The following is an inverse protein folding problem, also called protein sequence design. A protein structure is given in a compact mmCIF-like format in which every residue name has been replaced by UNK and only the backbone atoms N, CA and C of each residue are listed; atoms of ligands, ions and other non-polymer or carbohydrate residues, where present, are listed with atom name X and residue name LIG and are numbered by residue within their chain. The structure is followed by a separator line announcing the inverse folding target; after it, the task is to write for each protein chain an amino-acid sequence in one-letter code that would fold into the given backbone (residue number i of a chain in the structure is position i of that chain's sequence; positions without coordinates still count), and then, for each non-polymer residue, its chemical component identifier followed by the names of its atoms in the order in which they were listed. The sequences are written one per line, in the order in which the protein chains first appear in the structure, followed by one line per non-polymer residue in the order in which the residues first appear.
data_IF_096850973626
#
_entry.id   IF_096850973626
#
_cell.length_a   1.000
_cell.length_b   1.000
_cell.length_c   1.000
_cell.angle_alpha   90.00
_cell.angle_beta   90.00
_cell.angle_gamma   90.00
#
_symmetry.space_group_name_H-M   'P 1'
#
loop_
_entity.id
_entity.type
_entity.pdbx_description
1 polymer ?
#
# COMPACT_ATOMS: atom_id res chain seq x y z
N UNK A 1 16.28 -17.36 -6.85
CA UNK A 1 16.30 -17.10 -5.85
C UNK A 1 16.79 -15.41 -5.43
N UNK A 2 17.75 -14.86 -5.47
CA UNK A 2 18.36 -13.63 -5.28
C UNK A 2 17.58 -12.92 -5.37
N UNK A 3 17.03 -12.60 -6.86
CA UNK A 3 16.05 -11.67 -7.63
C UNK A 3 15.05 -11.44 -6.09
N UNK A 4 14.65 -12.64 -6.37
CA UNK A 4 12.97 -12.38 -5.38
C UNK A 4 13.13 -12.17 -4.20
N UNK A 5 14.04 -12.32 -3.49
CA UNK A 5 14.13 -11.27 -2.09
C UNK A 5 14.52 -10.08 -2.37
N UNK A 6 15.50 -9.86 -3.44
CA UNK A 6 15.57 -8.36 -4.03
C UNK A 6 14.19 -7.43 -3.73
N UNK A 7 13.45 -7.59 -4.60
CA UNK A 7 11.75 -7.64 -4.72
C UNK A 7 11.18 -7.42 -3.53
N UNK A 8 11.01 -8.17 -2.94
CA UNK A 8 10.46 -8.58 -1.48
C UNK A 8 10.79 -7.34 -0.37
N UNK A 9 12.34 -7.16 -0.29
CA UNK A 9 12.88 -5.90 0.28
C UNK A 9 12.46 -4.75 -0.17
N UNK A 10 13.02 -4.64 -0.85
CA UNK A 10 12.26 -2.94 -1.64
C UNK A 10 10.44 -3.29 -1.53
N UNK A 11 9.58 -3.92 -1.48
CA UNK A 11 8.00 -3.88 -0.95
C UNK A 11 7.65 -3.67 0.35
N UNK A 12 8.61 -4.26 1.41
CA UNK A 12 8.90 -4.52 2.84
C UNK A 12 8.89 -3.46 3.30
N UNK A 13 9.41 -2.04 2.66
CA UNK A 13 9.34 -0.84 2.92
C UNK A 13 8.76 0.01 3.43
N UNK A 14 7.18 -0.54 2.93
CA UNK A 14 6.00 0.08 2.51
C UNK A 14 5.15 -0.58 3.74
N UNK A 15 4.37 0.87 4.01
CA UNK A 15 3.15 0.23 4.99
C UNK A 15 2.38 -1.42 5.03
N UNK A 16 2.43 -2.32 6.06
CA UNK A 16 1.69 -3.57 6.06
C UNK A 16 0.15 -2.95 5.28
N UNK A 17 -0.65 -2.09 5.92
CA UNK A 17 -1.50 -1.96 5.59
C UNK A 17 -2.15 -1.42 3.86
N UNK A 18 -0.78 -0.63 3.36
CA UNK A 18 -0.81 -0.02 2.26
C UNK A 18 -0.73 -1.01 1.23
N UNK A 19 0.42 -2.50 1.56
CA UNK A 19 0.48 -3.11 0.50
C UNK A 19 -0.64 -3.99 0.84
N UNK A 20 -1.51 -4.26 1.51
CA UNK A 20 -2.98 -5.07 1.76
C UNK A 20 -4.17 -4.42 0.49
N UNK A 21 -3.89 -3.19 0.74
CA UNK A 21 -5.26 -2.01 0.25
C UNK A 21 -4.52 -2.57 -1.52
N UNK A 22 -3.59 -2.12 -1.45
CA UNK A 22 -3.20 -2.40 -3.06
C UNK A 22 -3.61 -3.53 -3.84
N UNK A 23 -2.61 -4.64 -3.21
CA UNK A 23 -3.17 -6.13 -3.56
C UNK A 23 -5.57 -6.32 -3.88
N UNK A 24 -5.49 -5.73 -2.50
CA UNK A 24 -7.06 -5.66 -2.75
C UNK A 24 -7.85 -5.36 -3.91
N UNK A 25 -7.33 -3.92 -4.46
CA UNK A 25 -7.48 -2.96 -5.11
C UNK A 25 -6.91 -3.29 -6.84
N UNK A 26 -6.00 -4.03 -7.00
CA UNK A 26 -5.88 -4.78 -7.82
C UNK A 26 -6.77 -6.00 -8.26
N UNK A 27 -6.87 -6.79 -7.62
CA UNK A 27 -7.59 -7.91 -7.54
C UNK A 27 -9.16 -7.81 -7.83
N UNK A 28 -9.91 -6.64 -7.55
CA UNK A 28 -10.81 -5.66 -7.54
C UNK A 28 -11.11 -5.82 -9.18
N UNK A 29 -10.16 -4.93 -9.28
CA UNK A 29 -9.78 -4.93 -10.94
C UNK A 29 -9.90 -5.57 -12.25
N UNK A 30 -9.52 -7.06 -11.90
CA UNK A 30 -9.67 -8.11 -12.46
C UNK A 30 -11.17 -8.65 -12.27
N UNK A 31 -11.82 -8.95 -11.35
CA UNK A 31 -13.06 -8.94 -11.13
C UNK A 31 -14.20 -8.32 -11.93
N UNK A 32 -14.52 -9.15 -13.05
CA UNK A 32 -15.85 -8.71 -13.96
C UNK A 32 -17.12 -8.56 -13.28
N UNK A 33 -17.64 -8.66 -11.67
CA UNK A 33 -18.60 -8.48 -11.43
C UNK A 33 -18.12 -7.42 -10.28
N UNK A 34 -17.34 -6.57 -10.25
CA UNK A 34 -17.14 -5.60 -9.58
C UNK A 34 -16.50 -4.03 -10.39
N UNK A 35 -17.36 -3.19 -9.97
CA UNK A 35 -16.77 -1.69 -10.64
C UNK A 35 -15.57 -1.53 -9.67
N UNK A 36 -14.09 -1.63 -10.29
CA UNK A 36 -13.02 -2.04 -10.06
C UNK A 36 -12.61 -0.53 -9.39
N UNK A 37 -13.13 0.45 -10.28
CA UNK A 37 -12.61 1.93 -9.89
C UNK A 37 -13.45 2.49 -8.44
N UNK A 38 -14.64 2.13 -7.81
CA UNK A 38 -15.15 2.15 -6.96
C UNK A 38 -14.49 1.33 -5.58
N UNK A 39 -13.95 0.49 -6.19
CA UNK A 39 -13.05 -0.37 -4.60
C UNK A 39 -11.81 0.31 -4.47
N UNK A 40 -11.12 0.84 -5.67
CA UNK A 40 -9.87 1.60 -5.68
C UNK A 40 -9.95 2.77 -5.38
N UNK A 41 -11.16 3.44 -5.02
CA UNK A 41 -11.16 4.60 -4.45
C UNK A 41 -11.53 4.48 -2.87
N UNK A 42 -12.23 3.36 -2.67
CA UNK A 42 -12.41 2.79 -1.13
C UNK A 42 -10.99 2.47 -0.30
N UNK A 43 -10.40 1.59 -1.05
CA UNK A 43 -9.27 1.02 -0.73
C UNK A 43 -8.16 2.24 -0.37
N UNK A 44 -7.62 3.34 -1.30
CA UNK A 44 -6.85 4.72 -1.58
C UNK A 44 -7.39 5.56 -0.14
N UNK A 45 -8.64 5.70 0.01
CA UNK A 45 -9.58 6.56 1.25
C UNK A 45 -8.84 5.44 2.35
N UNK A 46 -9.26 4.15 2.68
CA UNK A 46 -8.89 3.70 3.75
C UNK A 46 -7.20 3.62 3.80
N UNK A 47 -6.53 3.98 3.21
CA UNK A 47 -5.06 4.50 3.41
C UNK A 47 -4.98 5.69 3.90
N UNK A 48 -5.56 6.57 3.86
CA UNK A 48 -5.89 8.10 4.23
C UNK A 48 -6.35 8.18 5.93
N UNK A 49 -5.33 8.88 6.71
CA UNK A 49 -6.09 8.63 8.09
C UNK A 49 -5.29 7.78 9.59
N UNK A 50 -5.00 6.69 8.79
CA UNK A 50 -4.24 5.70 9.43
C UNK A 50 -3.20 6.25 9.82
N UNK A 51 -2.75 5.97 10.84
CA UNK A 51 -1.36 6.02 11.83
C UNK A 51 -0.27 5.41 10.73
N UNK A 52 -0.46 4.51 9.88
CA UNK A 52 0.58 4.42 8.97
C UNK A 52 1.03 5.09 7.66
N UNK A 53 -0.16 5.83 7.80
CA UNK A 53 -0.29 7.10 6.61
C UNK A 53 0.09 8.10 7.13
N UNK A 54 0.01 8.44 8.81
CA UNK A 54 1.07 9.45 9.20
C UNK A 54 2.19 9.22 9.22
N UNK A 55 2.88 8.55 9.87
CA UNK A 55 4.12 8.09 9.60
C UNK A 55 4.84 7.85 8.29
N UNK A 56 4.28 7.50 7.49
CA UNK A 56 4.49 7.66 6.07
C UNK A 56 4.79 8.91 5.86
N UNK A 57 4.34 10.11 5.83
CA UNK A 57 3.68 11.35 5.27
C UNK A 57 4.55 11.85 5.96
N UNK A 58 5.07 11.61 7.50
CA UNK A 58 5.64 12.38 7.99
C UNK A 58 7.39 11.98 7.79
N UNK A 59 7.50 10.83 8.09
CA UNK A 59 8.94 10.09 7.39
C UNK A 59 9.65 10.82 6.00
N UNK A 60 8.27 10.62 5.20
CA UNK A 60 9.19 11.36 3.78
C UNK A 60 9.27 13.18 4.11
N UNK A 61 8.59 13.66 5.19
CA UNK A 61 8.35 15.36 5.16
C UNK A 61 10.10 15.46 5.46
N UNK A 62 10.52 14.16 6.68
CA UNK A 62 11.60 14.19 7.40
C UNK A 62 12.74 13.79 6.83
N UNK A 63 12.75 13.13 5.60
CA UNK A 63 13.55 12.63 4.84
C UNK A 63 14.35 11.05 5.41
N UNK A 64 13.48 10.63 6.79
CA UNK A 64 13.91 9.82 7.14
C UNK A 64 12.97 8.31 6.46
N UNK A 65 13.77 6.83 7.04
CA UNK A 65 12.68 5.67 7.35
C UNK A 65 11.55 5.75 7.85
N UNK A 66 10.53 5.20 7.59
CA UNK A 66 9.44 5.66 8.12
C UNK A 66 9.61 3.90 8.88
N UNK A 67 8.65 4.01 10.40
CA UNK A 67 8.88 3.03 11.23
C UNK A 67 7.28 2.29 11.27
N UNK A 68 7.17 1.11 10.67
CA UNK A 68 5.71 0.12 10.16
C UNK A 68 5.93 -1.00 10.93
#
# INVERSE_FOLDING_TARGET
MPKCMEIISSISNNSPQAISSAIKAVNAGYSSESIGYQKEIEEFGNCFGSDEFIEGTNAFMEKRKPNF
#
